data_IF_507077240684
#
_entry.id   IF_507077240684
#
_cell.length_a   1.000
_cell.length_b   1.000
_cell.length_c   1.000
_cell.angle_alpha   90.00
_cell.angle_beta   90.00
_cell.angle_gamma   90.00
#
_symmetry.space_group_name_H-M   'P 1'
#
loop_
_entity.id
_entity.type
_entity.pdbx_description
1 polymer ?
#
# COMPACT_ATOMS: atom_id res chain seq x y z
N UNK A 1 -31.00 8.67 -11.73
CA UNK A 1 -31.75 7.95 -11.82
C UNK A 1 -32.16 6.85 -11.85
N UNK A 2 -31.47 5.76 -12.89
CA UNK A 2 -31.34 4.21 -12.73
C UNK A 2 -31.19 3.77 -11.25
N UNK A 3 -30.74 4.05 -10.25
CA UNK A 3 -30.68 3.95 -9.02
C UNK A 3 -31.86 4.04 -7.98
N UNK A 4 -32.50 5.54 -8.44
CA UNK A 4 -33.67 5.75 -7.46
C UNK A 4 -34.99 5.10 -8.56
N UNK A 5 -34.56 4.09 -9.76
CA UNK A 5 -35.58 3.54 -10.04
C UNK A 5 -35.83 2.40 -9.28
N UNK A 6 -34.13 1.74 -8.46
CA UNK A 6 -34.20 -0.27 -8.15
C UNK A 6 -33.37 -0.71 -9.43
N UNK A 7 -33.03 0.03 -10.52
CA UNK A 7 -32.01 -1.14 -11.23
C UNK A 7 -30.75 -0.08 -11.07
N UNK A 8 -29.99 -0.88 -10.23
CA UNK A 8 -28.82 -1.06 -9.42
C UNK A 8 -27.61 -1.41 -10.83
N UNK A 9 -27.95 -2.60 -11.35
CA UNK A 9 -27.19 -3.40 -12.17
C UNK A 9 -27.06 -2.19 -13.98
N UNK A 10 -27.88 -1.31 -14.25
CA UNK A 10 -27.65 -0.86 -14.96
C UNK A 10 -27.30 0.65 -14.54
N UNK A 11 -27.30 0.90 -13.35
CA UNK A 11 -26.62 2.26 -13.05
C UNK A 11 -24.99 1.59 -12.67
N UNK A 12 -24.59 0.40 -12.16
CA UNK A 12 -23.41 0.34 -12.25
C UNK A 12 -22.49 -0.08 -13.54
N UNK A 13 -23.36 -0.36 -14.82
CA UNK A 13 -22.70 -0.69 -15.99
C UNK A 13 -22.21 1.05 -16.55
N UNK A 14 -23.45 1.87 -16.37
CA UNK A 14 -23.13 3.82 -16.98
C UNK A 14 -21.56 4.28 -15.82
N UNK A 15 -21.46 4.01 -14.41
CA UNK A 15 -20.60 3.98 -13.89
C UNK A 15 -18.93 2.94 -14.17
N UNK A 16 -19.23 2.22 -14.83
CA UNK A 16 -18.14 1.49 -14.89
C UNK A 16 -16.61 1.98 -15.66
N UNK A 17 -16.67 2.77 -16.34
CA UNK A 17 -15.69 4.12 -16.77
C UNK A 17 -15.58 5.34 -15.94
N UNK A 18 -16.36 5.67 -15.04
CA UNK A 18 -16.65 6.83 -14.26
C UNK A 18 -15.24 7.37 -13.64
N UNK A 19 -14.50 8.58 -13.83
CA UNK A 19 -13.55 8.75 -13.02
C UNK A 19 -13.53 9.94 -12.23
N UNK A 20 -14.64 10.91 -11.85
CA UNK A 20 -14.97 11.55 -10.73
C UNK A 20 -15.47 11.21 -9.38
N UNK A 21 -14.74 12.06 -8.75
CA UNK A 21 -14.92 11.56 -7.08
C UNK A 21 -16.55 11.09 -7.18
N UNK A 22 -17.35 11.98 -7.53
CA UNK A 22 -18.58 11.79 -7.13
C UNK A 22 -19.41 10.74 -7.78
N UNK A 23 -19.28 10.21 -8.99
CA UNK A 23 -18.92 9.09 -9.66
C UNK A 23 -18.64 7.70 -9.19
N UNK A 24 -17.34 7.91 -8.92
CA UNK A 24 -16.83 6.64 -8.08
C UNK A 24 -17.40 6.10 -6.51
N UNK A 25 -17.74 7.27 -5.60
CA UNK A 25 -18.26 7.36 -4.40
C UNK A 25 -19.86 6.70 -4.48
N UNK A 26 -20.57 7.21 -5.67
CA UNK A 26 -22.24 6.98 -6.05
C UNK A 26 -21.65 5.08 -6.38
N UNK A 27 -20.67 4.76 -7.36
CA UNK A 27 -20.21 3.24 -7.65
C UNK A 27 -20.17 2.31 -5.99
N UNK A 28 -19.48 3.21 -5.37
CA UNK A 28 -19.28 2.28 -4.03
C UNK A 28 -20.60 1.98 -3.60
N UNK A 29 -21.15 3.19 -3.04
CA UNK A 29 -22.58 2.86 -2.25
C UNK A 29 -23.49 1.86 -3.29
N UNK A 30 -23.42 1.84 -4.42
CA UNK A 30 -24.35 0.77 -4.90
C UNK A 30 -23.59 -0.78 -4.92
N UNK A 31 -22.20 -1.12 -4.71
CA UNK A 31 -21.47 -1.96 -4.83
C UNK A 31 -21.94 -2.36 -3.22
N UNK A 32 -22.21 -1.70 -2.40
CA UNK A 32 -22.17 -2.09 -0.84
C UNK A 32 -23.64 -2.16 -0.61
N UNK A 33 -24.45 -1.89 -1.35
CA UNK A 33 -25.98 -2.22 -1.23
C UNK A 33 -26.08 -3.44 -1.70
N UNK A 34 -25.28 -4.39 -2.35
CA UNK A 34 -25.39 -5.38 -2.90
C UNK A 34 -24.44 -6.32 -2.33
N UNK A 35 -23.82 -6.01 -1.18
CA UNK A 35 -22.71 -6.90 -0.58
C UNK A 35 -21.61 -7.01 -0.82
N UNK A 36 -21.33 -6.28 -2.13
CA UNK A 36 -19.55 -6.34 -2.61
C UNK A 36 -18.93 -5.38 -1.66
N UNK A 37 -18.81 -5.41 -0.05
CA UNK A 37 -18.30 -4.59 0.19
C UNK A 37 -16.80 -4.16 -0.42
N UNK A 38 -15.52 -5.24 -0.53
CA UNK A 38 -14.32 -5.25 -1.17
C UNK A 38 -14.30 -4.14 -2.44
N UNK A 39 -15.33 -4.20 -3.64
CA UNK A 39 -15.67 -3.41 -4.22
C UNK A 39 -15.77 -2.02 -4.29
N UNK A 40 -16.82 -1.97 -3.19
CA UNK A 40 -17.00 -0.45 -2.42
C UNK A 40 -15.93 0.14 -2.18
N UNK A 41 -15.17 -0.51 -1.09
CA UNK A 41 -13.89 0.16 -0.29
C UNK A 41 -12.68 0.43 -1.21
N UNK A 42 -12.85 -0.42 -2.84
CA UNK A 42 -11.89 -0.16 -3.78
C UNK A 42 -12.21 0.99 -4.49
N UNK A 43 -13.14 0.90 -4.71
CA UNK A 43 -13.64 2.51 -5.46
C UNK A 43 -13.57 3.16 -4.65
N UNK A 44 -14.00 3.67 -3.12
CA UNK A 44 -13.21 4.85 -2.24
C UNK A 44 -11.97 4.77 -1.76
N UNK A 45 -11.09 3.79 -1.97
CA UNK A 45 -10.08 4.02 -1.77
C UNK A 45 -8.71 4.96 -3.12
N UNK A 46 -9.34 4.70 -4.41
CA UNK A 46 -9.31 4.96 -5.98
C UNK A 46 -9.84 6.84 -5.33
N UNK A 47 -10.83 7.13 -5.10
CA UNK A 47 -11.34 8.59 -4.60
C UNK A 47 -10.36 8.93 -3.64
N UNK A 48 -9.89 8.26 -2.62
CA UNK A 48 -8.90 9.04 -1.38
C UNK A 48 -7.26 9.16 -2.00
N UNK A 49 -6.98 8.24 -2.99
CA UNK A 49 -5.67 8.03 -3.54
C UNK A 49 -5.50 9.42 -4.19
N UNK A 50 -6.72 10.60 -4.69
CA UNK A 50 -6.81 11.77 -5.39
C UNK A 50 -7.27 12.94 -4.74
N UNK A 51 -8.21 12.71 -4.00
CA UNK A 51 -8.17 13.41 -3.19
C UNK A 51 -8.80 12.80 -1.75
N UNK A 52 -8.28 13.24 -0.81
CA UNK A 52 -8.16 12.91 0.65
C UNK A 52 -9.32 13.21 1.40
N UNK A 53 -9.86 14.36 0.96
CA UNK A 53 -10.73 15.47 1.52
C UNK A 53 -11.95 15.08 0.87
N UNK A 54 -12.48 14.30 -0.28
CA UNK A 54 -13.58 14.15 -0.62
C UNK A 54 -14.69 13.88 0.36
N UNK A 55 -15.63 14.50 0.32
CA UNK A 55 -16.43 14.28 1.55
C UNK A 55 -17.00 12.69 1.42
N UNK A 56 -16.94 12.28 2.35
CA UNK A 56 -18.06 11.17 2.85
C UNK A 56 -17.16 9.91 2.55
N UNK A 57 -15.72 10.34 2.08
CA UNK A 57 -15.09 9.22 1.46
C UNK A 57 -14.34 8.39 2.58
N UNK A 58 -13.83 9.04 3.74
CA UNK A 58 -13.31 8.48 4.82
C UNK A 58 -13.77 7.61 5.84
N UNK A 59 -15.19 8.19 5.39
CA UNK A 59 -16.32 7.56 6.48
C UNK A 59 -16.97 6.36 5.76
N UNK A 60 -16.82 5.87 4.34
CA UNK A 60 -17.48 4.78 3.85
C UNK A 60 -15.99 3.64 4.06
N UNK A 61 -14.37 4.37 3.93
CA UNK A 61 -13.52 3.44 3.65
C UNK A 61 -13.46 3.07 5.57
N UNK A 62 -14.08 3.41 6.54
CA UNK A 62 -13.66 3.34 7.85
C UNK A 62 -14.87 2.56 7.99
N UNK A 63 -15.98 2.49 7.16
CA UNK A 63 -17.39 1.69 7.72
C UNK A 63 -17.30 0.47 7.21
N UNK A 64 -16.80 0.64 6.09
CA UNK A 64 -16.98 -0.74 5.18
C UNK A 64 -15.08 -1.88 5.50
N UNK A 65 -14.29 -1.21 5.69
CA UNK A 65 -13.24 -1.59 5.78
C UNK A 65 -13.47 -2.85 7.36
N UNK A 66 -13.66 -2.15 8.04
CA UNK A 66 -14.24 -2.70 9.47
C UNK A 66 -15.53 -3.61 9.28
N UNK A 67 -16.25 -3.73 8.72
CA UNK A 67 -16.89 -4.43 8.25
C UNK A 67 -16.36 -5.90 7.48
N UNK A 68 -14.92 -5.46 6.37
CA UNK A 68 -14.32 -6.66 5.94
C UNK A 68 -13.28 -7.66 6.77
N UNK A 69 -13.86 -6.96 8.43
CA UNK A 69 -12.77 -7.41 9.57
C UNK A 69 -11.39 -6.49 9.20
N UNK A 70 -11.26 -5.47 8.58
CA UNK A 70 -9.75 -5.13 9.18
C UNK A 70 -9.68 -4.24 10.17
N UNK A 71 -9.09 -4.54 10.89
CA UNK A 71 -8.79 -3.34 12.00
C UNK A 71 -8.30 -2.07 12.18
N UNK A 72 -8.79 -1.41 12.80
CA UNK A 72 -8.82 -0.09 12.73
C UNK A 72 -7.60 0.57 12.25
N UNK A 73 -7.43 1.63 11.38
CA UNK A 73 -6.72 2.43 11.18
C UNK A 73 -7.63 3.49 11.81
N UNK A 74 -7.50 4.33 13.08
CA UNK A 74 -7.35 5.03 13.67
C UNK A 74 -6.86 6.20 13.64
N UNK A 75 -7.34 7.11 12.90
CA UNK A 75 -6.54 8.34 12.48
C UNK A 75 -6.35 8.76 13.99
N UNK A 76 -5.12 9.23 14.48
CA UNK A 76 -4.81 9.88 15.84
C UNK A 76 -5.90 11.22 15.98
N UNK A 77 -6.43 11.80 16.55
CA UNK A 77 -6.93 12.96 16.73
C UNK A 77 -6.04 13.70 17.52
N UNK A 78 -5.93 15.11 18.18
CA UNK A 78 -4.60 15.91 18.46
C UNK A 78 -4.48 15.76 19.71
N UNK A 79 -5.43 15.02 20.69
CA UNK A 79 -5.24 14.72 21.66
C UNK A 79 -5.21 13.40 22.47
N UNK A 80 -4.97 12.27 21.47
CA UNK A 80 -4.02 11.13 21.49
C UNK A 80 -2.72 11.11 21.92
N UNK A 81 -1.78 12.18 21.72
CA UNK A 81 -0.30 12.31 21.42
C UNK A 81 0.60 11.72 22.87
N UNK A 82 -0.19 10.40 23.42
CA UNK A 82 0.90 9.90 24.34
C UNK A 82 0.61 8.18 23.62
N UNK A 83 1.11 8.84 22.53
CA UNK A 83 1.72 7.15 21.89
C UNK A 83 3.29 7.09 22.88
N UNK A 84 3.18 6.32 23.56
CA UNK A 84 4.15 5.56 23.53
C UNK A 84 4.81 4.88 22.79
N UNK A 85 5.70 5.98 21.98
CA UNK A 85 7.06 5.18 20.95
C UNK A 85 7.54 4.13 21.87
N UNK A 86 7.07 2.87 20.66
CA UNK A 86 7.95 1.63 20.64
C UNK A 86 9.18 2.35 21.54
N UNK A 87 9.20 1.53 22.78
CA UNK A 87 10.61 2.04 23.27
C UNK A 87 11.90 1.61 22.40
N UNK A 88 12.17 3.40 22.03
CA UNK A 88 13.13 4.09 20.95
C UNK A 88 14.54 3.38 21.33
N UNK A 89 14.36 2.69 22.34
CA UNK A 89 15.86 2.03 22.97
C UNK A 89 16.44 0.87 22.09
N UNK A 90 16.09 0.13 20.94
CA UNK A 90 16.37 -0.85 20.38
C UNK A 90 17.13 -0.67 18.89
N UNK A 91 16.32 0.65 18.61
CA UNK A 91 17.29 0.81 17.24
C UNK A 91 18.22 1.94 17.11
N UNK A 92 19.29 1.53 16.21
CA UNK A 92 20.55 2.77 16.17
C UNK A 92 20.08 3.95 15.73
N UNK A 93 18.80 3.76 15.43
CA UNK A 93 18.12 4.86 14.34
C UNK A 93 17.47 6.27 14.93
N UNK A 94 17.71 7.17 15.01
CA UNK A 94 17.27 8.49 15.06
C UNK A 94 15.93 8.83 15.16
N UNK A 95 14.96 8.30 15.19
CA UNK A 95 13.08 8.23 14.98
C UNK A 95 12.69 10.29 14.45
N UNK A 96 12.42 10.92 13.47
CA UNK A 96 12.02 12.31 13.09
C UNK A 96 10.52 12.43 13.05
N UNK A 97 9.93 11.63 12.14
CA UNK A 97 8.70 11.56 12.37
C UNK A 97 7.95 10.46 12.06
N UNK A 98 6.84 9.98 11.69
CA UNK A 98 5.88 9.08 11.54
C UNK A 98 5.69 9.34 10.06
N UNK A 99 5.87 7.93 9.35
CA UNK A 99 5.15 8.75 7.84
C UNK A 99 3.97 7.97 7.38
N UNK A 100 3.59 6.85 7.72
CA UNK A 100 2.39 5.52 7.73
C UNK A 100 2.45 4.73 8.78
N UNK A 101 1.22 3.94 8.93
CA UNK A 101 1.05 3.25 9.62
C UNK A 101 -0.52 2.51 9.37
N UNK A 102 0.06 0.82 9.08
CA UNK A 102 -1.02 0.20 9.05
C UNK A 102 -1.03 -1.33 10.13
N UNK A 103 -1.86 -2.59 9.56
CA UNK A 103 -1.99 -3.36 10.29
C UNK A 103 -0.84 -4.10 10.78
N UNK A 104 0.59 -4.43 9.74
CA UNK A 104 1.75 -5.19 9.73
C UNK A 104 2.68 -4.24 10.57
N UNK A 105 2.81 -3.04 10.93
CA UNK A 105 3.76 -1.84 11.69
C UNK A 105 3.71 -0.19 10.79
N UNK A 106 4.21 0.37 11.25
CA UNK A 106 4.73 1.49 11.01
C UNK A 106 5.78 1.75 10.23
N UNK A 107 6.03 3.05 9.56
CA UNK A 107 7.21 3.54 8.76
C UNK A 107 7.09 4.55 9.47
N UNK A 108 8.69 4.90 9.84
CA UNK A 108 9.24 6.33 10.32
C UNK A 108 10.07 7.03 9.47
N UNK A 109 10.17 8.08 9.55
CA UNK A 109 11.16 8.67 8.75
C UNK A 109 12.49 8.59 10.01
N UNK A 110 13.72 8.17 9.82
CA UNK A 110 14.65 7.94 10.60
C UNK A 110 16.23 8.94 10.29
N UNK A 111 16.79 8.73 11.18
CA UNK A 111 18.29 8.99 10.70
C UNK A 111 19.25 8.01 11.28
N UNK A 112 20.47 7.91 10.51
CA UNK A 112 21.71 7.04 10.77
C UNK A 112 22.21 8.13 11.17
N UNK A 113 22.58 7.93 12.86
CA UNK A 113 23.40 9.46 13.70
C UNK A 113 25.21 8.57 13.43
N UNK A 114 25.51 7.46 12.86
CA UNK A 114 26.47 7.39 12.63
C UNK A 114 27.23 7.48 11.03
N UNK A 115 26.38 6.88 9.93
CA UNK A 115 26.44 7.42 8.75
C UNK A 115 26.14 8.71 8.46
N UNK A 116 25.22 9.59 8.78
CA UNK A 116 24.67 11.15 8.58
C UNK A 116 23.86 10.89 7.85
N UNK A 117 22.80 9.67 7.52
CA UNK A 117 22.01 9.35 6.06
C UNK A 117 20.56 9.00 6.56
N UNK A 118 19.34 9.55 5.55
CA UNK A 118 18.15 9.16 5.83
C UNK A 118 17.96 7.98 5.53
N UNK A 119 16.80 7.49 6.06
CA UNK A 119 16.42 5.85 5.89
C UNK A 119 14.82 6.14 6.33
N UNK A 120 14.23 5.13 5.53
CA UNK A 120 12.68 4.83 6.10
C UNK A 120 13.03 3.68 6.89
N UNK A 121 12.82 3.87 8.36
CA UNK A 121 12.57 2.27 9.54
C UNK A 121 11.28 2.36 9.48
N UNK A 122 10.86 0.94 9.22
CA UNK A 122 9.72 0.75 9.81
C UNK A 122 9.54 -0.40 10.56
N UNK A 123 9.08 -0.38 11.87
CA UNK A 123 8.60 -1.20 13.05
C UNK A 123 7.54 -1.76 13.27
N UNK A 124 7.62 -3.01 12.86
CA UNK A 124 6.73 -4.44 13.27
C UNK A 124 5.49 -4.28 14.85
N UNK A 125 4.45 -4.73 14.68
CA UNK A 125 3.94 -4.95 15.47
C UNK A 125 3.51 -6.18 16.15
N UNK A 126 3.94 -6.37 17.78
CA UNK A 126 3.51 -7.66 17.83
C UNK A 126 4.92 -8.28 18.30
N UNK A 127 5.49 -9.26 19.17
CA UNK A 127 6.82 -9.25 19.19
C UNK A 127 6.76 -10.95 18.43
N UNK A 128 5.96 -11.83 18.24
CA UNK A 128 6.88 -13.01 17.94
C UNK A 128 6.66 -13.02 16.42
N UNK A 129 5.32 -12.64 15.95
CA UNK A 129 5.04 -11.75 14.52
C UNK A 129 5.22 -10.70 13.91
N UNK A 130 5.66 -9.80 14.80
CA UNK A 130 6.84 -9.24 13.77
C UNK A 130 8.27 -9.21 13.70
N UNK A 131 8.81 -10.63 14.57
CA UNK A 131 9.97 -11.26 14.14
C UNK A 131 9.79 -11.64 13.06
N UNK A 132 8.78 -12.87 12.65
CA UNK A 132 8.43 -13.41 11.50
C UNK A 132 7.94 -12.62 10.20
N UNK A 133 7.54 -10.95 10.55
CA UNK A 133 6.95 -10.74 9.35
C UNK A 133 8.60 -9.53 8.72
N UNK A 134 9.10 -9.27 9.70
CA UNK A 134 10.80 -8.77 9.27
C UNK A 134 11.59 -9.16 8.85
N UNK A 135 11.61 -10.63 9.44
CA UNK A 135 12.01 -11.89 8.51
C UNK A 135 12.15 -11.94 7.26
N UNK A 136 10.60 -12.73 6.84
CA UNK A 136 10.07 -12.26 5.73
C UNK A 136 10.59 -11.26 4.68
N UNK A 137 10.16 -10.18 5.33
CA UNK A 137 10.55 -9.10 4.32
C UNK A 137 11.81 -8.43 4.08
N UNK A 138 13.10 -8.87 4.67
CA UNK A 138 14.31 -8.81 4.90
C UNK A 138 14.69 -9.86 3.60
N UNK A 139 14.61 -11.15 3.94
CA UNK A 139 14.60 -12.19 2.69
C UNK A 139 14.65 -11.87 1.66
N UNK A 140 13.15 -11.54 1.14
CA UNK A 140 12.45 -11.48 0.06
C UNK A 140 13.33 -10.06 -0.57
N UNK A 141 13.55 -8.73 0.01
CA UNK A 141 13.79 -7.64 -0.22
C UNK A 141 15.41 -8.23 -0.97
N UNK A 142 15.91 -8.78 -0.21
CA UNK A 142 17.83 -8.99 -0.36
C UNK A 142 17.47 -10.17 -1.58
N UNK A 143 16.70 -11.52 -1.52
CA UNK A 143 16.67 -12.33 -2.56
C UNK A 143 16.17 -11.51 -4.32
N UNK A 144 15.27 -10.60 -3.75
CA UNK A 144 14.99 -9.74 -5.10
C UNK A 144 15.72 -8.69 -5.39
N UNK A 145 16.65 -8.46 -4.42
CA UNK A 145 17.16 -7.05 -4.77
C UNK A 145 17.89 -7.12 -6.13
N UNK A 146 17.86 -5.24 -6.68
CA UNK A 146 18.00 -4.98 -7.69
C UNK A 146 17.36 -4.08 -8.38
N UNK A 147 17.14 -3.39 -9.79
CA UNK A 147 16.57 -2.27 -10.06
C UNK A 147 15.42 -2.31 -9.38
N UNK A 148 14.61 -1.18 -9.28
CA UNK A 148 13.11 -1.21 -9.03
C UNK A 148 12.51 -2.15 -7.92
N UNK A 149 13.84 -2.44 -6.75
CA UNK A 149 13.34 -2.72 -5.38
C UNK A 149 14.03 -2.26 -4.47
N UNK A 150 13.15 -1.69 -3.47
CA UNK A 150 13.79 -0.74 -2.41
C UNK A 150 15.13 -1.76 -1.80
N UNK A 151 16.21 -0.88 -1.41
CA UNK A 151 17.51 -1.49 -0.65
C UNK A 151 17.01 -1.63 0.78
N UNK A 152 17.48 -2.27 1.75
CA UNK A 152 17.34 -2.63 2.80
C UNK A 152 18.60 -2.13 3.39
N UNK A 153 18.89 -1.52 4.15
CA UNK A 153 20.05 -1.08 4.01
C UNK A 153 20.77 -1.41 6.04
N UNK A 154 19.72 -1.90 6.63
CA UNK A 154 20.13 -2.64 8.14
C UNK A 154 18.60 -3.02 8.81
N UNK A 155 18.83 -3.72 9.28
CA UNK A 155 17.55 -5.12 10.11
C UNK A 155 17.71 -5.53 11.44
N UNK A 156 16.96 -5.70 12.20
CA UNK A 156 16.91 -6.62 13.13
C UNK A 156 15.46 -6.85 13.50
N UNK A 157 15.09 -8.44 12.79
CA UNK A 157 14.26 -8.95 12.80
C UNK A 157 13.89 -9.52 14.26
N UNK A 158 14.83 -9.76 15.18
CA UNK A 158 14.75 -9.63 16.47
C UNK A 158 13.97 -8.98 17.47
N UNK A 159 14.72 -7.57 16.80
CA UNK A 159 13.48 -6.71 17.43
C UNK A 159 12.36 -6.16 16.75
N UNK A 160 12.04 -6.52 15.79
CA UNK A 160 11.31 -6.15 14.43
C UNK A 160 11.41 -5.11 13.70
N UNK A 161 12.32 -4.59 13.57
CA UNK A 161 12.90 -3.65 12.85
C UNK A 161 13.31 -3.55 11.23
N UNK A 162 13.06 -2.77 10.21
CA UNK A 162 13.88 -3.15 8.94
C UNK A 162 13.85 -1.23 8.40
N UNK A 163 14.98 -1.46 8.32
CA UNK A 163 15.14 0.20 7.97
C UNK A 163 16.01 0.22 5.92
N UNK A 164 14.89 0.89 5.79
CA UNK A 164 15.58 0.92 4.28
C UNK A 164 15.91 2.60 3.53
N UNK A 165 17.03 2.12 2.23
CA UNK A 165 17.08 3.15 1.87
C UNK A 165 15.60 4.78 1.66
N UNK A 166 16.23 5.94 1.68
CA UNK A 166 15.37 6.63 1.73
C UNK A 166 14.82 7.44 0.34
N UNK A 167 13.81 7.15 0.10
CA UNK A 167 12.78 7.40 -1.17
C UNK A 167 12.38 8.92 -1.02
N UNK A 168 13.20 10.14 -1.15
CA UNK A 168 13.52 11.48 -1.37
C UNK A 168 11.79 12.18 -1.57
N UNK A 169 11.18 11.79 -2.79
CA UNK A 169 10.04 12.48 -3.34
C UNK A 169 8.97 11.56 -2.59
N UNK A 170 9.43 10.47 -2.03
CA UNK A 170 7.90 9.72 -0.75
C UNK A 170 7.16 8.54 -1.93
N UNK A 171 6.05 8.35 -1.84
CA UNK A 171 5.26 7.58 -2.46
C UNK A 171 4.54 7.99 -3.82
N UNK A 172 4.13 7.10 -4.86
CA UNK A 172 3.58 7.66 -6.11
C UNK A 172 2.18 8.11 -4.88
N UNK A 173 1.19 7.53 -4.07
CA UNK A 173 0.31 8.28 -3.52
C UNK A 173 0.67 9.17 -3.01
N UNK A 174 1.78 9.83 -2.23
CA UNK A 174 1.88 11.17 -1.93
C UNK A 174 2.11 11.92 -2.71
N UNK A 175 2.25 11.68 -4.28
CA UNK A 175 2.66 12.38 -5.37
C UNK A 175 1.48 12.38 -5.84
N UNK A 176 0.60 11.80 -5.94
CA UNK A 176 -0.69 11.70 -6.77
C UNK A 176 -1.87 12.85 -5.49
N UNK A 177 -1.31 12.78 -4.67
CA UNK A 177 -2.15 13.66 -3.28
C UNK A 177 -1.47 15.10 -3.37
N UNK A 178 -0.07 15.07 -3.87
CA UNK A 178 -0.11 16.55 -4.07
C UNK A 178 0.12 17.45 -5.36
N UNK A 179 -0.54 16.56 -5.81
CA UNK A 179 -0.64 16.75 -7.87
C UNK A 179 0.26 17.35 -8.58
N UNK A 180 1.20 16.58 -7.93
CA UNK A 180 3.01 17.25 -8.59
C UNK A 180 3.46 15.63 -9.67
N UNK A 181 2.85 14.68 -9.51
CA UNK A 181 3.26 13.41 -9.71
C UNK A 181 3.85 13.23 -11.37
N UNK A 182 2.89 13.95 -12.13
CA UNK A 182 3.13 14.32 -13.82
C UNK A 182 4.68 15.57 -13.57
N UNK A 183 4.65 16.18 -13.22
CA UNK A 183 5.24 17.26 -12.53
C UNK A 183 7.00 17.08 -12.90
N UNK A 184 7.43 16.09 -11.46
CA UNK A 184 8.27 15.39 -11.39
C UNK A 184 9.29 14.67 -12.06
N UNK A 185 7.99 13.11 -12.73
CA UNK A 185 8.48 12.02 -13.40
C UNK A 185 7.07 11.63 -14.43
N UNK A 186 7.86 12.25 -15.44
CA UNK A 186 6.79 11.63 -16.66
C UNK A 186 5.89 10.08 -16.10
N UNK A 187 4.65 10.18 -16.54
CA UNK A 187 4.28 8.74 -16.58
C UNK A 187 4.85 7.48 -16.70
N UNK A 188 5.37 7.55 -18.29
CA UNK A 188 6.03 6.73 -19.06
C UNK A 188 6.96 5.99 -18.79
N UNK A 189 7.93 6.59 -17.92
CA UNK A 189 9.10 6.76 -17.28
C UNK A 189 9.03 5.89 -15.99
N UNK A 190 7.84 6.07 -15.22
CA UNK A 190 7.83 5.42 -13.80
C UNK A 190 7.07 3.97 -14.01
N UNK A 191 6.27 4.33 -15.01
CA UNK A 191 5.24 2.50 -15.32
C UNK A 191 6.06 1.76 -16.03
N UNK A 192 7.33 2.21 -16.72
CA UNK A 192 7.98 1.28 -17.76
C UNK A 192 9.22 0.87 -16.31
N UNK A 193 9.48 1.33 -15.61
CA UNK A 193 10.55 1.01 -14.72
C UNK A 193 9.84 0.23 -13.27
N UNK A 194 8.67 0.20 -13.15
CA UNK A 194 7.55 -0.31 -12.55
C UNK A 194 7.53 -1.70 -12.66
N UNK A 195 6.60 -1.99 -14.21
CA UNK A 195 6.41 -3.14 -15.57
C UNK A 195 8.15 -4.17 -15.31
N UNK A 196 9.45 -3.29 -15.44
CA UNK A 196 10.61 -3.89 -15.11
C UNK A 196 10.96 -4.43 -14.26
N UNK A 197 10.55 -4.21 -13.11
CA UNK A 197 10.55 -4.53 -11.71
C UNK A 197 10.20 -5.67 -11.37
N UNK A 198 7.96 -5.59 -11.76
CA UNK A 198 7.31 -6.52 -11.88
C UNK A 198 8.26 -7.69 -12.46
N UNK A 199 8.19 -7.84 -13.55
CA UNK A 199 8.62 -8.75 -14.39
C UNK A 199 9.91 -9.13 -14.30
N UNK A 200 10.78 -8.71 -13.58
CA UNK A 200 11.79 -9.24 -13.09
C UNK A 200 11.49 -10.42 -11.50
N UNK A 201 10.67 -9.91 -10.79
CA UNK A 201 10.21 -10.59 -9.58
C UNK A 201 9.44 -12.17 -10.01
N UNK A 202 8.29 -11.53 -10.86
CA UNK A 202 7.82 -13.14 -11.67
C UNK A 202 9.13 -13.80 -12.22
N UNK A 203 9.78 -13.26 -12.88
CA UNK A 203 10.62 -14.73 -13.84
C UNK A 203 11.54 -15.15 -12.28
N UNK A 204 11.68 -14.39 -10.95
CA UNK A 204 12.30 -15.29 -10.05
C UNK A 204 11.07 -16.15 -9.42
N UNK A 205 9.76 -16.06 -9.81
CA UNK A 205 8.97 -17.21 -9.76
C UNK A 205 8.03 -16.41 -7.89
N UNK A 206 8.17 -15.30 -8.16
CA UNK A 206 7.49 -14.31 -6.97
C UNK A 206 6.81 -13.74 -7.41
N UNK A 207 5.47 -13.48 -6.58
CA UNK A 207 4.05 -11.98 -6.78
C UNK A 207 4.73 -11.58 -5.50
N UNK A 208 4.11 -10.32 -6.15
CA UNK A 208 4.27 -8.87 -4.90
C UNK A 208 2.52 -8.94 -3.67
N UNK A 209 2.07 -9.31 -4.87
CA UNK A 209 1.17 -9.45 -4.04
C UNK A 209 0.19 -8.09 -3.33
N UNK A 210 0.69 -6.70 -3.42
CA UNK A 210 0.40 -5.85 -2.82
C UNK A 210 0.92 -4.52 -3.65
N UNK A 211 0.29 -4.69 -5.11
CA UNK A 211 0.92 -3.39 -5.49
C UNK A 211 -0.30 -2.58 -5.98
N UNK A 212 -0.02 -1.35 -5.62
CA UNK A 212 -0.83 -0.25 -5.35
C UNK A 212 0.00 1.47 -5.03
N UNK A 213 -0.20 2.21 -5.07
CA UNK A 213 0.58 3.59 -5.27
C UNK A 213 1.13 3.74 -3.72
N UNK A 214 0.89 3.62 -2.51
CA UNK A 214 1.38 3.34 -1.58
C UNK A 214 2.76 2.68 -1.18
N UNK A 215 3.02 1.52 -2.04
CA UNK A 215 3.58 0.63 -1.75
C UNK A 215 4.98 0.88 -3.25
N UNK A 216 4.67 1.75 -4.32
CA UNK A 216 5.83 2.18 -5.05
C UNK A 216 6.34 3.92 -4.99
N UNK A 217 7.55 3.69 -4.27
CA UNK A 217 8.84 5.10 -3.94
C UNK A 217 9.26 5.56 -5.41
N UNK A 218 9.70 6.72 -5.04
CA UNK A 218 9.98 7.26 -6.03
C UNK A 218 10.95 8.31 -5.47
N UNK A 219 12.42 7.86 -6.20
CA UNK A 219 13.63 9.02 -5.75
C UNK A 219 13.57 10.34 -6.23
N UNK A 220 14.61 11.12 -5.88
CA UNK A 220 14.98 12.23 -6.77
C UNK A 220 15.66 12.29 -7.97
N UNK A 221 16.61 11.20 -8.06
CA UNK A 221 17.04 10.72 -9.26
C UNK A 221 16.51 10.38 -10.60
N UNK A 222 15.02 9.78 -10.34
CA UNK A 222 13.97 9.39 -11.22
C UNK A 222 13.69 7.88 -10.74
N UNK A 223 14.22 7.61 -9.95
CA UNK A 223 14.29 5.74 -9.78
C UNK A 223 12.65 5.75 -8.93
N UNK A 224 12.30 4.46 -9.26
CA UNK A 224 11.27 3.87 -8.83
C UNK A 224 11.03 2.51 -7.96
N UNK A 225 10.63 2.47 -6.71
CA UNK A 225 11.30 0.98 -5.87
C UNK A 225 9.70 0.60 -5.66
N UNK A 226 9.79 -0.80 -5.39
CA UNK A 226 8.96 -1.20 -4.92
C UNK A 226 9.09 -1.74 -3.45
N UNK A 227 8.05 -1.57 -2.30
CA UNK A 227 8.49 -1.53 -1.25
C UNK A 227 7.43 -2.27 -0.65
N UNK A 228 7.79 -3.30 0.73
CA UNK A 228 6.49 -3.80 1.67
C UNK A 228 6.11 -5.13 0.70
N UNK A 229 7.37 -6.21 0.89
CA UNK A 229 7.26 -7.45 0.84
C UNK A 229 6.74 -7.83 1.60
N UNK A 230 5.65 -7.69 2.95
CA UNK A 230 5.36 -8.66 3.90
C UNK A 230 4.56 -9.23 3.15
N UNK A 231 3.70 -9.40 1.81
CA UNK A 231 2.77 -10.50 1.95
C UNK A 231 2.80 -11.07 0.13
N UNK A 232 4.00 -10.84 0.41
CA UNK A 232 4.68 -11.25 -1.05
C UNK A 232 4.69 -12.86 -0.80
N UNK A 233 4.82 -13.48 -2.00
CA UNK A 233 4.66 -14.90 -1.78
C UNK A 233 5.13 -15.78 -3.40
N UNK A 234 5.66 -16.90 -3.04
CA UNK A 234 5.74 -17.66 -4.58
C UNK A 234 4.19 -18.03 -5.60
N UNK A 235 4.56 -18.04 -6.44
CA UNK A 235 3.69 -17.98 -7.52
C UNK A 235 2.69 -19.52 -7.03
N UNK A 236 1.98 -19.71 -7.32
CA UNK A 236 0.90 -20.55 -7.05
C UNK A 236 0.36 -21.00 -5.38
N UNK A 237 1.47 -20.04 -4.27
CA UNK A 237 1.05 -20.24 -3.07
C UNK A 237 -0.79 -20.00 -2.70
N UNK A 238 -1.44 -20.80 -2.33
CA UNK A 238 -2.26 -20.48 -1.23
C UNK A 238 -2.36 -19.33 -0.68
N UNK A 239 -3.05 -18.13 -0.36
CA UNK A 239 -3.53 -17.28 0.98
C UNK A 239 -4.20 -15.73 0.27
N UNK A 240 -4.60 -15.48 1.38
CA UNK A 240 -5.06 -13.97 1.40
C UNK A 240 -4.67 -13.26 1.66
N UNK A 241 -4.85 -11.61 1.94
CA UNK A 241 -4.28 -10.63 2.48
C UNK A 241 -4.21 -9.58 1.05
N UNK A 242 -3.98 -8.59 1.70
CA UNK A 242 -3.75 -7.30 0.28
C UNK A 242 -4.13 -6.21 0.71
N UNK A 243 -4.57 -4.84 -0.25
CA UNK A 243 -5.28 -3.83 0.00
C UNK A 243 -6.34 -4.23 -0.81
N UNK A 244 -7.61 -4.08 -0.10
CA UNK A 244 -9.20 -4.67 -0.99
C UNK A 244 -9.18 -3.76 -2.05
N UNK A 245 -8.79 -2.83 -2.17
CA UNK A 245 -8.44 -1.92 -3.72
C UNK A 245 -7.97 -2.14 -4.79
N UNK A 246 -7.33 -3.01 -4.67
CA UNK A 246 -6.33 -3.61 -5.23
C UNK A 246 -6.38 -5.06 -5.48
N UNK A 247 -7.12 -5.68 -5.04
CA UNK A 247 -7.38 -7.36 -5.48
C UNK A 247 -7.50 -7.44 -6.65
N UNK A 248 -7.36 -8.43 -7.32
CA UNK A 248 -7.62 -9.10 -8.81
C UNK A 248 -8.98 -10.03 -8.06
N UNK A 249 -9.68 -9.51 -9.48
CA UNK A 249 -11.04 -10.38 -9.31
C UNK A 249 -10.95 -12.15 -9.07
N UNK A 250 -9.89 -12.65 -9.40
CA UNK A 250 -9.16 -14.00 -9.27
C UNK A 250 -9.12 -14.23 -8.10
N UNK A 251 -8.00 -12.94 -7.13
CA UNK A 251 -8.12 -13.47 -5.58
C UNK A 251 -9.10 -13.24 -4.78
N UNK A 252 -9.89 -12.43 -5.17
CA UNK A 252 -11.51 -12.48 -4.38
C UNK A 252 -12.62 -13.73 -4.46
N UNK A 253 -12.05 -14.21 -5.84
CA UNK A 253 -12.54 -15.77 -5.63
C UNK A 253 -11.91 -16.52 -4.88
N UNK A 254 -10.53 -16.55 -4.10
CA UNK A 254 -10.05 -17.26 -3.80
C UNK A 254 -8.72 -17.90 -3.91
N UNK A 255 -8.54 -17.36 -5.75
CA UNK A 255 -7.67 -18.25 -6.79
C UNK A 255 -6.18 -17.83 -5.99
N UNK A 256 -4.76 -19.19 -6.20
CA UNK A 256 -3.76 -18.72 -5.90
C UNK A 256 -3.37 -17.70 -6.58
N UNK A 257 -1.70 -17.10 -5.50
CA UNK A 257 -1.08 -16.22 -6.21
C UNK A 257 -0.64 -16.64 -7.67
N UNK A 258 -1.00 -15.48 -8.30
CA UNK A 258 -0.54 -15.53 -9.78
C UNK A 258 0.19 -13.69 -10.18
N UNK A 259 1.09 -13.85 -11.36
CA UNK A 259 1.62 -12.80 -11.72
C UNK A 259 0.75 -11.64 -12.08
N UNK A 260 -0.86 -12.36 -12.77
CA UNK A 260 -1.55 -11.53 -12.90
C UNK A 260 -2.47 -10.65 -12.00
N UNK A 261 -2.19 -11.10 -10.43
CA UNK A 261 -2.39 -10.45 -9.58
C UNK A 261 -1.85 -9.12 -9.06
N UNK A 262 -0.61 -9.02 -9.36
CA UNK A 262 0.47 -7.53 -9.37
C UNK A 262 0.16 -6.82 -10.68
N UNK A 263 -0.36 -7.48 -11.83
CA UNK A 263 -0.71 -6.84 -13.24
C UNK A 263 -2.14 -5.70 -13.12
N UNK A 264 -2.99 -6.73 -12.18
CA UNK A 264 -4.17 -6.34 -12.08
C UNK A 264 -3.45 -4.93 -11.03
N UNK A 265 -3.01 -4.57 -9.98
CA UNK A 265 -2.76 -3.99 -9.24
C UNK A 265 -1.89 -2.82 -9.99
N UNK A 266 -1.43 -2.77 -11.45
CA UNK A 266 -0.40 -1.93 -11.80
C UNK A 266 -1.52 -1.69 -12.64
N UNK A 267 -2.50 -1.49 -13.37
CA UNK A 267 -3.23 -1.18 -14.43
C UNK A 267 -4.60 -0.33 -13.33
#
# INVERSE_FOLDING_TARGET
LLALRGDEAGALELLQHATSASALLLRADLHAARGQLAEALGAVERVLARDISAPGALERQHRWSRALGATRITQPTADDVTLALPTASESPFVIRRELARGGGGAVYAAEDPVLLRRVALKIHHGEARARKAANHEVELAELLRGPGVVRVVDASPEQGWVAMEWASLGSVRDRLRSGDLERLVPAAAWLLQLAEALARIHRAGWVHYDIKPANVLMASSGEVWLTDFGIARRADAAGGGGSPGYLSPERLGGAPAAPSDDVYGYG
#
